data_IF_091050090382
#
_entry.id   IF_091050090382
#
_cell.length_a   1.000
_cell.length_b   1.000
_cell.length_c   1.000
_cell.angle_alpha   90.00
_cell.angle_beta   90.00
_cell.angle_gamma   90.00
#
_symmetry.space_group_name_H-M   'P 1'
#
loop_
_entity.id
_entity.type
_entity.pdbx_description
1 polymer ?
#
# COMPACT_ATOMS: atom_id res chain seq x y z
N UNK A 1 -13.94 8.20 2.34
CA UNK A 1 -14.30 6.86 2.13
C UNK A 1 -14.92 6.20 1.94
N UNK A 2 -16.41 6.59 2.73
CA UNK A 2 -17.69 5.99 2.42
C UNK A 2 -17.96 5.28 1.34
N UNK A 3 -17.93 6.73 0.29
CA UNK A 3 -18.71 6.29 -1.35
C UNK A 3 -17.92 5.48 -2.30
N UNK A 4 -16.64 5.64 -1.70
CA UNK A 4 -15.77 4.38 -2.52
C UNK A 4 -16.07 3.06 -2.14
N UNK A 5 -16.97 2.59 -1.03
CA UNK A 5 -16.69 1.20 -0.05
C UNK A 5 -18.31 1.09 -0.39
N UNK A 6 -19.16 2.24 -0.73
CA UNK A 6 -20.58 1.84 -1.23
C UNK A 6 -20.45 1.08 -2.70
N UNK A 7 -19.77 2.05 -3.57
CA UNK A 7 -19.90 1.47 -5.05
C UNK A 7 -18.65 0.13 -4.88
N UNK A 8 -17.65 -0.37 -3.77
CA UNK A 8 -17.35 -1.55 -3.73
C UNK A 8 -18.41 -2.73 -3.62
N UNK A 9 -18.96 -2.04 -2.51
CA UNK A 9 -20.76 -3.26 -1.97
C UNK A 9 -21.57 -3.26 -3.23
N UNK A 10 -22.04 -1.88 -3.86
CA UNK A 10 -22.42 -2.68 -5.50
C UNK A 10 -21.98 -3.40 -6.53
N UNK A 11 -20.34 -3.51 -6.52
CA UNK A 11 -20.55 -4.26 -7.64
C UNK A 11 -19.88 -5.75 -6.76
N UNK A 12 -20.33 -6.06 -5.81
CA UNK A 12 -20.22 -7.19 -5.01
C UNK A 12 -21.95 -7.72 -4.43
N UNK A 13 -22.67 -7.15 -5.42
CA UNK A 13 -24.00 -7.98 -4.98
C UNK A 13 -24.99 -7.49 -4.07
N UNK A 14 -24.18 -5.85 -3.77
CA UNK A 14 -24.77 -5.36 -2.74
C UNK A 14 -24.16 -5.74 -1.09
N UNK A 15 -23.35 -6.51 -1.26
CA UNK A 15 -23.25 -7.50 -0.18
C UNK A 15 -21.39 -6.66 0.48
N UNK A 16 -21.62 -5.97 1.88
CA UNK A 16 -20.62 -5.92 2.31
C UNK A 16 -19.10 -6.93 2.72
N UNK A 17 -18.24 -6.60 1.82
CA UNK A 17 -17.35 -7.54 1.61
C UNK A 17 -15.86 -7.37 1.84
N UNK A 18 -15.58 -5.80 1.95
CA UNK A 18 -14.78 -5.59 3.01
C UNK A 18 -15.01 -4.23 3.29
N UNK A 19 -14.27 -4.47 5.09
CA UNK A 19 -14.32 -3.53 6.02
C UNK A 19 -13.30 -2.85 6.91
N UNK A 20 -13.41 -1.33 6.83
CA UNK A 20 -12.54 -1.24 7.07
C UNK A 20 -12.11 -1.12 8.43
N UNK A 21 -10.60 -1.54 9.24
CA UNK A 21 -10.63 -1.76 10.75
C UNK A 21 -9.28 -0.81 10.93
N UNK A 22 -9.96 -0.57 12.38
CA UNK A 22 -9.18 0.31 13.12
C UNK A 22 -7.56 -0.44 13.32
N UNK A 23 -6.49 1.08 13.43
CA UNK A 23 -5.46 0.70 13.73
C UNK A 23 -4.77 2.15 14.50
N UNK A 24 -3.83 1.67 15.19
CA UNK A 24 -3.26 3.39 16.16
C UNK A 24 -2.32 4.02 15.61
N UNK A 25 -2.70 4.98 16.06
CA UNK A 25 -2.37 6.48 15.70
C UNK A 25 -1.00 6.97 16.17
N UNK A 26 -0.08 6.05 16.16
CA UNK A 26 1.43 6.44 16.77
C UNK A 26 2.35 6.15 15.74
N UNK A 27 2.04 7.03 14.42
CA UNK A 27 3.14 6.60 13.89
C UNK A 27 3.72 5.91 12.49
N UNK A 28 2.91 4.63 13.16
CA UNK A 28 3.40 3.66 12.58
C UNK A 28 2.09 2.67 11.64
N UNK A 29 0.71 3.38 11.62
CA UNK A 29 -0.08 3.17 10.61
C UNK A 29 -0.12 2.87 9.31
N UNK A 30 0.66 2.67 8.94
CA UNK A 30 1.07 2.12 6.85
C UNK A 30 1.51 0.80 7.68
N UNK A 31 1.91 0.41 8.55
CA UNK A 31 2.80 -0.91 9.27
C UNK A 31 1.92 -1.84 9.61
N UNK A 32 1.23 -0.73 10.45
CA UNK A 32 0.22 -1.42 11.67
C UNK A 32 -0.98 -1.82 10.42
N UNK A 33 -1.71 -1.00 9.49
CA UNK A 33 -2.42 -1.50 8.24
C UNK A 33 -2.25 -2.67 7.45
N UNK A 34 -1.06 -2.55 7.20
CA UNK A 34 -0.32 -3.60 6.39
C UNK A 34 0.01 -4.70 7.38
N UNK A 35 0.24 -4.84 7.84
CA UNK A 35 0.31 -5.88 8.56
C UNK A 35 -1.07 -6.93 9.23
N UNK A 36 -2.21 -5.79 9.77
CA UNK A 36 -3.42 -6.58 10.02
C UNK A 36 -4.42 -6.73 8.79
N UNK A 37 -4.11 -5.82 7.69
CA UNK A 37 -4.66 -6.95 6.19
C UNK A 37 -3.63 -8.33 5.91
N UNK A 38 -2.67 -8.45 6.28
CA UNK A 38 -1.78 -9.81 6.35
C UNK A 38 -2.19 -10.73 7.15
N UNK A 39 -2.28 -10.46 8.32
CA UNK A 39 -2.29 -11.68 9.57
C UNK A 39 -3.45 -11.26 10.45
N UNK A 40 -4.53 -10.09 10.61
CA UNK A 40 -5.49 -9.72 10.86
C UNK A 40 -4.96 -9.05 12.26
N UNK A 41 -3.57 -9.35 12.46
CA UNK A 41 -2.56 -8.11 14.02
C UNK A 41 -1.77 -7.66 13.19
N UNK A 42 -1.65 -6.79 14.52
CA UNK A 42 -0.36 -5.67 14.04
C UNK A 42 0.79 -5.68 14.23
N UNK A 43 0.93 -7.32 14.22
CA UNK A 43 2.22 -8.06 15.27
C UNK A 43 3.58 -7.99 14.14
N UNK A 44 3.45 -7.74 13.34
CA UNK A 44 4.49 -7.53 12.35
C UNK A 44 5.13 -5.65 11.88
N UNK A 45 4.68 -5.15 12.20
CA UNK A 45 4.91 -3.39 12.30
C UNK A 45 6.20 -3.21 12.09
N UNK A 46 6.98 -3.93 13.37
CA UNK A 46 8.35 -3.80 13.40
C UNK A 46 9.67 -4.15 12.30
N UNK A 47 9.08 -5.61 11.93
CA UNK A 47 9.73 -6.58 11.32
C UNK A 47 9.38 -5.90 9.63
N UNK A 48 8.12 -5.52 9.64
CA UNK A 48 8.15 -4.63 8.12
C UNK A 48 8.57 -3.37 7.72
N UNK A 49 8.80 -2.63 8.92
CA UNK A 49 10.13 -1.54 9.12
C UNK A 49 11.54 -1.88 8.85
N UNK A 50 11.69 -2.96 9.49
CA UNK A 50 13.33 -3.53 9.35
C UNK A 50 13.47 -3.98 8.25
N UNK A 51 12.97 -4.62 7.51
CA UNK A 51 12.89 -5.48 5.97
C UNK A 51 12.74 -4.34 5.46
N UNK A 52 11.97 -3.15 5.41
CA UNK A 52 11.85 -1.65 4.38
C UNK A 52 13.37 -1.84 4.17
N UNK A 53 13.87 -1.17 5.83
CA UNK A 53 15.14 -0.60 5.63
C UNK A 53 15.90 -1.20 4.77
N UNK A 54 16.14 -2.40 5.24
CA UNK A 54 17.09 -3.27 5.08
C UNK A 54 16.97 -3.25 3.25
N UNK A 55 15.79 -3.73 2.64
CA UNK A 55 15.53 -3.54 1.54
C UNK A 55 16.05 -2.43 0.92
N UNK A 56 15.87 -1.30 1.20
CA UNK A 56 15.79 0.52 0.55
C UNK A 56 17.55 0.47 0.23
N UNK A 57 18.07 -0.11 1.44
CA UNK A 57 20.26 -0.06 1.78
C UNK A 57 20.59 -0.89 0.70
N UNK A 58 20.09 -2.41 -0.06
CA UNK A 58 20.38 -3.09 -0.56
C UNK A 58 20.18 -3.01 -2.25
N UNK A 59 19.13 -1.91 -2.36
CA UNK A 59 18.61 -1.70 -3.73
C UNK A 59 18.77 -0.17 -4.09
N UNK A 60 19.36 0.42 -3.15
CA UNK A 60 19.42 1.77 -3.17
C UNK A 60 19.36 2.67 -4.80
N UNK A 61 20.28 1.87 -5.88
CA UNK A 61 20.57 2.09 -6.87
C UNK A 61 19.87 2.13 -8.11
N UNK A 62 19.08 1.23 -7.62
CA UNK A 62 17.80 0.78 -8.41
C UNK A 62 16.70 1.59 -8.12
N UNK A 63 16.44 2.13 -6.27
CA UNK A 63 15.44 2.93 -6.48
C UNK A 63 15.84 4.50 -7.17
N UNK A 64 17.23 5.25 -6.67
CA UNK A 64 17.75 6.02 -6.83
C UNK A 64 17.12 6.48 -8.82
N UNK A 65 17.81 5.31 -9.79
CA UNK A 65 17.53 5.12 -10.86
C UNK A 65 16.30 5.45 -11.01
N UNK A 66 15.30 4.80 -10.68
CA UNK A 66 13.76 4.64 -11.05
C UNK A 66 12.83 6.18 -10.66
N UNK A 67 13.43 6.96 -9.64
CA UNK A 67 12.63 8.11 -9.14
C UNK A 67 13.69 9.26 -8.85
N UNK A 68 14.88 9.73 -9.75
CA UNK A 68 15.19 10.51 -9.80
C UNK A 68 15.46 11.98 -10.43
N UNK A 69 14.36 11.68 -11.33
CA UNK A 69 13.24 12.73 -11.59
C UNK A 69 12.11 13.47 -10.81
N UNK A 70 11.99 12.50 -9.69
CA UNK A 70 11.09 12.45 -8.42
C UNK A 70 11.57 12.40 -7.09
N UNK A 71 12.68 12.35 -6.41
CA UNK A 71 12.88 11.99 -5.43
C UNK A 71 14.26 13.21 -5.17
N UNK A 72 14.60 13.77 -4.84
CA UNK A 72 16.11 14.44 -4.86
C UNK A 72 17.21 13.28 -4.09
N UNK A 73 18.59 12.99 -4.68
CA UNK A 73 18.72 12.41 -4.53
C UNK A 73 19.64 12.74 -2.42
N UNK A 74 19.36 13.85 -2.14
CA UNK A 74 19.79 14.00 -0.55
C UNK A 74 18.78 13.66 0.27
N UNK A 75 17.15 13.07 -0.09
CA UNK A 75 16.27 12.61 0.34
C UNK A 75 16.04 11.23 0.76
N UNK A 76 17.50 10.68 -0.02
CA UNK A 76 17.24 8.87 0.40
C UNK A 76 17.83 8.70 1.63
N UNK A 77 18.57 9.30 2.61
CA UNK A 77 18.96 9.42 3.53
C UNK A 77 17.71 9.10 4.82
N UNK A 78 16.68 10.29 4.42
CA UNK A 78 15.83 10.37 4.92
C UNK A 78 14.74 9.67 5.04
N UNK A 79 14.61 9.08 3.85
CA UNK A 79 13.78 7.93 3.45
C UNK A 79 13.75 6.85 4.21
N UNK A 80 15.25 6.56 4.24
CA UNK A 80 15.97 5.42 5.15
C UNK A 80 15.74 5.12 6.07
N UNK A 81 15.85 6.24 6.76
CA UNK A 81 16.25 6.85 8.50
C UNK A 81 14.17 6.54 8.55
N UNK A 82 13.69 7.52 7.74
CA UNK A 82 12.29 7.06 8.42
C UNK A 82 11.36 5.67 8.54
N UNK A 83 11.99 4.34 7.89
CA UNK A 83 11.74 3.20 7.81
C UNK A 83 12.53 2.86 9.12
N UNK A 84 13.25 3.62 10.15
CA UNK A 84 13.66 3.02 11.66
C UNK A 84 12.28 2.54 12.40
N UNK A 85 12.57 1.88 13.17
CA UNK A 85 10.85 1.20 14.24
C UNK A 85 11.52 2.62 15.04
N UNK A 86 12.31 3.17 15.41
CA UNK A 86 12.81 4.08 16.39
C UNK A 86 13.18 5.39 16.29
N UNK A 87 12.62 5.65 14.98
CA UNK A 87 12.40 6.81 14.39
C UNK A 87 11.97 7.56 14.86
N UNK A 88 12.52 9.34 15.15
CA UNK A 88 11.19 10.49 15.83
C UNK A 88 11.90 11.26 14.73
N UNK A 89 10.67 11.87 14.10
CA UNK A 89 10.52 12.91 13.43
C UNK A 89 11.46 14.21 13.84
N UNK A 90 11.72 15.34 13.20
CA UNK A 90 11.92 16.46 13.96
C UNK A 90 10.49 17.11 13.92
N UNK A 91 11.08 18.41 14.70
CA UNK A 91 9.58 19.01 15.62
C UNK A 91 9.08 19.63 13.99
N UNK A 92 8.03 19.77 14.17
CA UNK A 92 7.14 20.63 12.96
C UNK A 92 6.99 19.65 11.75
N UNK A 93 7.51 18.45 11.55
CA UNK A 93 7.96 17.83 10.24
C UNK A 93 6.85 16.77 11.01
N UNK A 94 5.48 16.48 9.66
CA UNK A 94 4.41 15.23 9.74
C UNK A 94 5.23 13.69 9.26
N UNK A 95 5.06 13.49 10.94
CA UNK A 95 5.07 11.94 11.06
C UNK A 95 4.44 11.30 10.00
N UNK A 96 4.92 10.15 9.01
CA UNK A 96 4.67 9.03 8.16
C UNK A 96 5.24 8.68 6.97
N UNK A 97 4.95 7.50 6.59
CA UNK A 97 5.90 6.88 5.83
C UNK A 97 4.92 7.42 4.98
N UNK A 98 5.37 7.95 3.45
CA UNK A 98 5.30 8.21 2.31
C UNK A 98 4.81 6.85 1.53
N UNK A 99 4.54 7.64 0.04
CA UNK A 99 4.18 6.41 -1.15
C UNK A 99 5.77 5.67 -1.65
N UNK A 100 6.59 6.17 -1.03
CA UNK A 100 7.69 5.49 -1.71
C UNK A 100 7.80 4.19 -0.71
N UNK A 101 7.22 4.31 0.52
CA UNK A 101 7.41 3.34 1.36
C UNK A 101 6.38 2.55 1.29
N UNK A 102 5.39 2.79 0.62
CA UNK A 102 4.01 1.54 0.34
C UNK A 102 4.80 1.06 -0.92
N UNK A 103 5.69 1.68 -2.00
CA UNK A 103 6.48 1.01 -3.42
C UNK A 103 7.20 -0.09 -2.54
N UNK A 104 8.29 0.29 -2.02
CA UNK A 104 8.77 -0.61 -0.81
C UNK A 104 8.95 -2.03 -0.04
N UNK A 105 7.78 -1.30 0.48
CA UNK A 105 6.68 -2.44 1.05
C UNK A 105 6.23 -3.77 -0.12
N UNK A 106 5.42 -2.92 -0.81
CA UNK A 106 5.23 -4.01 -2.17
C UNK A 106 5.85 -5.37 -2.29
N UNK A 107 7.22 -4.44 -2.87
CA UNK A 107 8.39 -5.02 -3.30
C UNK A 107 9.15 -5.60 -1.97
N UNK A 108 9.06 -6.08 -0.57
CA UNK A 108 9.41 -7.12 0.46
C UNK A 108 8.46 -7.69 0.42
N UNK A 109 7.50 -7.74 0.46
CA UNK A 109 5.81 -8.45 0.37
C UNK A 109 6.17 -9.35 -0.65
N UNK A 110 6.77 -9.17 -1.88
CA UNK A 110 6.19 -9.56 -3.17
C UNK A 110 5.07 -9.71 -3.57
N UNK A 111 4.19 -8.71 -3.17
CA UNK A 111 2.57 -8.50 -3.01
C UNK A 111 2.35 -7.31 -3.55
N UNK A 112 0.98 -7.14 -4.21
CA UNK A 112 0.67 -5.55 -4.86
C UNK A 112 -0.05 -4.63 -3.73
N UNK A 113 0.09 -3.52 -3.27
CA UNK A 113 -0.56 -3.37 -2.36
C UNK A 113 -1.55 -1.90 -3.42
N UNK A 114 -3.11 -1.61 -2.67
CA UNK A 114 -3.66 -0.76 -3.23
C UNK A 114 -4.43 0.07 -1.99
N UNK A 115 -4.16 1.32 -2.65
CA UNK A 115 -4.07 2.37 -1.67
C UNK A 115 -4.98 3.43 -1.90
N UNK A 116 -6.47 2.83 -1.41
CA UNK A 116 -7.92 3.89 -1.95
C UNK A 116 -8.03 5.19 -0.63
N UNK A 117 -8.73 5.81 -1.31
CA UNK A 117 -9.54 7.36 -0.67
C UNK A 117 -10.95 7.09 -0.66
N UNK A 118 -11.49 8.28 -0.49
CA UNK A 118 -12.67 8.94 -1.21
C UNK A 118 -12.14 9.11 -2.45
N UNK A 119 -14.17 9.21 -3.55
CA UNK A 119 -13.98 9.28 -4.66
C UNK A 119 -13.68 10.72 -5.05
N UNK A 120 -13.41 11.84 -3.99
CA UNK A 120 -13.20 13.05 -4.47
C UNK A 120 -11.41 13.17 -3.91
N UNK A 121 -10.74 12.50 -3.07
CA UNK A 121 -9.33 11.74 -3.06
C UNK A 121 -9.03 11.50 -4.46
N UNK A 122 -9.25 10.36 -4.39
CA UNK A 122 -9.15 9.22 -5.95
C UNK A 122 -9.07 10.32 -7.00
N UNK A 123 -9.84 11.43 -7.01
CA UNK A 123 -9.86 12.22 -7.92
C UNK A 123 -9.15 13.61 -8.31
N UNK A 124 -8.70 13.88 -6.96
CA UNK A 124 -7.69 14.93 -6.52
C UNK A 124 -6.09 14.51 -6.87
N UNK A 125 -5.66 15.40 -7.91
CA UNK A 125 -4.21 15.08 -7.99
C UNK A 125 -3.08 14.93 -6.58
N UNK A 126 -3.57 15.09 -5.22
CA UNK A 126 -2.92 14.86 -4.37
C UNK A 126 -2.76 13.39 -4.44
N UNK A 127 -0.80 12.71 -4.06
CA UNK A 127 -0.53 11.60 -4.46
C UNK A 127 -1.06 10.30 -4.08
N UNK A 128 -1.84 10.68 -2.77
CA UNK A 128 -2.25 10.10 -1.64
C UNK A 128 -2.52 8.57 -2.48
N UNK A 129 -3.57 8.13 -3.32
CA UNK A 129 -4.39 7.22 -4.10
C UNK A 129 -3.31 6.50 -4.99
N UNK A 130 -3.20 5.66 -4.85
CA UNK A 130 -2.41 4.81 -5.95
C UNK A 130 -2.00 3.43 -5.94
N UNK A 131 -1.62 2.41 -7.07
CA UNK A 131 -1.48 1.05 -6.98
C UNK A 131 -0.21 0.62 -7.03
N UNK A 132 0.50 0.13 -5.79
CA UNK A 132 2.10 -0.08 -5.53
C UNK A 132 1.70 -1.81 -6.20
N UNK A 133 2.95 -1.98 -7.04
CA UNK A 133 3.05 -2.65 -8.21
C UNK A 133 4.67 -3.24 -7.31
N UNK A 134 4.95 -4.69 -7.11
CA UNK A 134 6.29 -5.22 -6.67
C UNK A 134 7.58 -4.65 -7.80
N UNK A 135 7.30 -3.75 -8.30
CA UNK A 135 8.40 -3.91 -9.88
C UNK A 135 9.40 -4.10 -10.06
N UNK A 136 9.95 -4.12 -8.91
CA UNK A 136 11.48 -4.82 -8.44
C UNK A 136 12.24 -6.37 -8.67
N UNK A 137 10.66 -6.38 -8.29
CA UNK A 137 10.69 -8.36 -8.14
C UNK A 137 10.30 -8.85 -9.46
N UNK A 138 10.83 -9.63 -10.07
CA UNK A 138 9.77 -10.65 -10.95
C UNK A 138 8.62 -11.16 -10.95
N UNK A 139 7.44 -11.39 -11.54
CA UNK A 139 6.53 -12.17 -11.19
C UNK A 139 6.32 -13.16 -11.11
N UNK A 140 7.34 -14.16 -11.40
CA UNK A 140 7.38 -15.30 -11.08
C UNK A 140 7.19 -15.72 -9.43
N UNK A 141 8.72 -14.61 -9.03
CA UNK A 141 8.81 -14.24 -7.33
C UNK A 141 7.34 -13.72 -6.29
N UNK A 142 6.62 -13.04 -7.06
CA UNK A 142 5.25 -12.65 -6.48
C UNK A 142 3.80 -13.84 -6.74
N UNK A 143 4.22 -15.14 -6.46
CA UNK A 143 3.16 -16.06 -6.63
C UNK A 143 3.13 -17.03 -4.47
N UNK A 144 1.97 -17.00 -4.82
CA UNK A 144 1.81 -17.92 -3.51
C UNK A 144 2.59 -19.83 -3.27
N UNK A 145 2.14 -20.14 -2.48
CA UNK A 145 2.43 -21.66 -2.54
C UNK A 145 1.47 -22.52 -3.91
N UNK A 146 0.18 -22.04 -3.93
CA UNK A 146 -0.58 -22.37 -5.11
C UNK A 146 -0.32 -22.11 -6.28
N UNK A 147 0.81 -21.45 -6.56
CA UNK A 147 1.60 -20.92 -8.06
C UNK A 147 0.35 -20.11 -8.69
N UNK A 148 -0.32 -19.57 -7.62
CA UNK A 148 -1.17 -18.23 -7.95
C UNK A 148 -0.63 -16.61 -7.96
N UNK A 149 -0.69 -15.62 -8.35
CA UNK A 149 -0.73 -14.36 -7.99
C UNK A 149 -0.67 -14.34 -6.37
N UNK A 150 -0.06 -13.34 -5.84
CA UNK A 150 -0.36 -12.52 -4.51
C UNK A 150 -1.34 -12.06 -4.75
N UNK A 151 -2.45 -12.08 -4.13
CA UNK A 151 -3.57 -11.10 -4.36
C UNK A 151 -3.65 -9.94 -3.75
N UNK A 152 -3.89 -8.88 -4.15
CA UNK A 152 -3.64 -7.55 -3.32
C UNK A 152 -3.51 -7.29 -2.13
N UNK A 153 -2.58 -6.37 -1.43
CA UNK A 153 -3.19 -5.55 -0.19
C UNK A 153 -4.10 -4.40 -0.28
N UNK A 154 -5.22 -4.18 0.12
CA UNK A 154 -6.10 -3.09 0.24
C UNK A 154 -6.02 -2.70 1.37
N UNK A 155 -5.39 -1.42 1.21
CA UNK A 155 -5.56 -0.01 2.56
C UNK A 155 -6.07 1.32 1.65
N UNK A 156 -6.42 2.09 2.99
CA UNK A 156 -7.47 3.17 2.82
C UNK A 156 -6.86 4.48 3.74
N UNK A 157 -6.66 5.72 2.60
CA UNK A 157 -6.15 6.30 3.41
C UNK A 157 -8.02 7.19 4.50
N UNK A 158 -7.70 7.25 5.76
CA UNK A 158 -8.89 7.52 6.50
C UNK A 158 -9.78 9.24 6.76
N UNK A 159 -9.52 9.73 5.52
CA UNK A 159 -9.77 11.14 5.51
C UNK A 159 -8.75 11.74 5.21
N UNK A 160 -8.73 13.27 4.80
CA UNK A 160 -7.96 14.34 4.88
C UNK A 160 -7.70 14.99 6.30
N UNK A 161 -8.84 14.64 7.40
CA UNK A 161 -9.13 15.37 8.51
C UNK A 161 -7.81 14.49 9.74
N UNK A 162 -7.76 13.03 9.32
CA UNK A 162 -6.82 12.34 10.05
C UNK A 162 -5.39 11.74 9.50
N UNK A 163 -5.37 12.06 8.77
CA UNK A 163 -3.64 11.73 8.38
C UNK A 163 -3.42 10.47 8.76
N UNK A 164 -4.39 9.19 8.46
CA UNK A 164 -3.82 8.08 8.98
C UNK A 164 -4.68 6.99 8.09
N UNK A 165 -3.57 5.66 7.81
CA UNK A 165 -3.64 4.72 6.75
C UNK A 165 -4.56 3.64 7.58
N UNK A 166 -5.64 2.90 7.61
CA UNK A 166 -6.61 1.94 7.33
C UNK A 166 -6.25 0.56 6.98
N UNK A 167 -6.29 -0.46 7.28
CA UNK A 167 -6.66 -1.80 6.37
C UNK A 167 -7.99 -1.95 5.76
N UNK A 168 -8.62 -2.42 4.61
CA UNK A 168 -9.69 -2.85 3.95
C UNK A 168 -9.36 -4.00 4.36
N UNK A 169 -10.09 -5.02 5.30
CA UNK A 169 -10.15 -6.27 5.29
C UNK A 169 -11.27 -7.35 4.55
N UNK A 170 -10.82 -8.33 3.69
CA UNK A 170 -12.39 -9.61 4.00
C UNK A 170 -12.96 -9.86 5.08
N UNK A 171 -14.20 -9.94 4.89
CA UNK A 171 -15.15 -10.97 6.19
C UNK A 171 -14.61 -12.75 5.88
N UNK A 172 -14.32 -13.17 6.87
CA UNK A 172 -14.17 -14.71 6.72
C UNK A 172 -15.02 -15.19 7.00
N UNK A 173 -15.09 -16.35 5.41
CA UNK A 173 -16.37 -16.87 5.11
C UNK A 173 -16.95 -16.53 3.89
N UNK A 174 -16.93 -14.92 3.52
CA UNK A 174 -17.37 -14.83 1.95
C UNK A 174 -16.42 -14.95 0.98
N UNK A 175 -16.95 -14.38 0.08
CA UNK A 175 -16.58 -14.03 -1.58
C UNK A 175 -15.36 -13.69 -1.46
N UNK A 176 -14.11 -13.94 -2.24
CA UNK A 176 -13.22 -12.69 -2.21
C UNK A 176 -13.77 -11.41 -3.04
N UNK A 177 -13.40 -10.44 -2.17
CA UNK A 177 -14.18 -8.58 -2.65
C UNK A 177 -13.80 -8.64 -4.21
N UNK A 178 -14.83 -8.18 -5.08
CA UNK A 178 -14.58 -8.00 -6.63
C UNK A 178 -14.06 -6.27 -6.11
N UNK A 179 -12.96 -5.53 -6.74
CA UNK A 179 -12.89 -4.28 -6.78
C UNK A 179 -12.85 -4.19 -8.41
N UNK A 180 -14.08 -3.07 -8.32
CA UNK A 180 -13.98 -2.43 -9.90
C UNK A 180 -13.23 -1.97 -10.47
N UNK A 181 -13.02 -1.76 -11.72
CA UNK A 181 -11.83 -1.37 -12.70
C UNK A 181 -11.77 0.38 -12.52
N UNK A 182 -13.37 0.94 -12.14
CA UNK A 182 -13.07 2.35 -12.03
C UNK A 182 -12.83 2.70 -10.31
N UNK A 183 -12.42 1.91 -10.06
CA UNK A 183 -11.91 2.50 -8.61
C UNK A 183 -10.40 1.91 -8.59
N UNK A 184 -9.76 1.25 -9.31
CA UNK A 184 -8.41 0.91 -9.69
C UNK A 184 -7.90 1.98 -9.27
N UNK A 185 -6.93 2.66 -8.41
CA UNK A 185 -5.76 3.74 -9.04
C UNK A 185 -5.06 3.10 -9.72
N UNK A 186 -4.01 4.17 -10.49
CA UNK A 186 -3.11 4.58 -11.08
C UNK A 186 -2.03 3.59 -10.80
N UNK A 187 -1.09 2.72 -11.25
CA UNK A 187 0.20 2.47 -11.00
C UNK A 187 1.30 3.37 -10.13
N UNK A 188 1.87 3.63 -9.14
CA UNK A 188 2.75 4.32 -8.80
C UNK A 188 4.40 3.98 -9.14
N UNK A 189 5.22 4.96 -9.82
CA UNK A 189 6.68 4.91 -9.71
C UNK A 189 6.61 3.44 -10.97
N UNK A 190 5.58 3.09 -11.67
CA UNK A 190 6.19 2.15 -12.79
C UNK A 190 4.79 1.87 -13.89
N UNK A 191 5.42 1.78 -15.28
CA UNK A 191 4.37 1.36 -15.81
C UNK A 191 2.94 1.21 -15.99
N UNK A 192 1.63 1.50 -16.57
CA UNK A 192 0.18 1.55 -15.98
C UNK A 192 0.15 -0.41 -16.53
N UNK A 193 1.08 -0.17 -17.41
CA UNK A 193 0.47 -1.58 -18.14
C UNK A 193 1.05 -3.36 -17.56
N UNK A 194 1.78 -2.72 -16.41
CA UNK A 194 2.34 -3.35 -15.12
C UNK A 194 1.27 -4.38 -14.36
N UNK A 195 0.10 -3.48 -14.59
CA UNK A 195 -0.74 -3.58 -13.59
C UNK A 195 -1.64 -5.03 -13.49
N UNK A 196 -1.32 -5.42 -15.11
CA UNK A 196 -2.29 -6.74 -15.38
C UNK A 196 -1.35 -8.13 -15.41
N UNK A 197 0.00 -7.33 -15.03
CA UNK A 197 1.27 -8.54 -14.87
C UNK A 197 1.00 -9.00 -13.23
N UNK A 198 0.74 -8.02 -12.29
CA UNK A 198 0.95 -8.34 -10.88
C UNK A 198 -0.43 -9.00 -10.15
N UNK A 199 -1.67 -8.16 -11.18
CA UNK A 199 -2.69 -8.27 -10.67
C UNK A 199 -3.85 -8.88 -11.65
N UNK A 200 -4.16 -10.12 -11.27
CA UNK A 200 -5.68 -10.72 -12.02
C UNK A 200 -6.99 -9.83 -11.55
N UNK A 201 -7.51 -8.55 -12.28
CA UNK A 201 -8.83 -8.02 -11.89
C UNK A 201 -9.51 -9.48 -12.74
N UNK A 202 -10.66 -9.96 -11.83
CA UNK A 202 -12.18 -10.38 -11.98
C UNK A 202 -12.92 -9.36 -13.03
N UNK A 203 -13.03 -10.03 -13.89
CA UNK A 203 -14.45 -9.04 -15.00
C UNK A 203 -15.82 -9.30 -14.20
#
# INVERSE_FOLDING_TARGET
>A
LQDTLEDIKKANNSQECLIPVHVDGDGHCLVHAISRALVGRELFWHALRENLKKHFMENLSRYKALFHDFIDAAEWEDIINECDPLFIPPEGVPMGLRNIHIFGLANVLHRPIILLDSLSGMRSSGDYSATFLPGLIPEEKCMGKDGMLNKPICIAWSSSGRNHYIPLVGIKGAALPKLPMKLLPKAWGVPQDLIKKYIKLEG
#
